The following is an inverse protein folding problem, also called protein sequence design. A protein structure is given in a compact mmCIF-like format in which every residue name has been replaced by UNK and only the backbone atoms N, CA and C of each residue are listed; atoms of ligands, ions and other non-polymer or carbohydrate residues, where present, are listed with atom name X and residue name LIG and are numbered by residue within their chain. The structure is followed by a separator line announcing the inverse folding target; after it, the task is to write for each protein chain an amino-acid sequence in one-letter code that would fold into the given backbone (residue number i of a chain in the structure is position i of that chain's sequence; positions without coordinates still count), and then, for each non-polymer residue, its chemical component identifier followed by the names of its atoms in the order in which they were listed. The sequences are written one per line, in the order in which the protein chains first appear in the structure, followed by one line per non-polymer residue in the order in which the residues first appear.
data_IF_336412133394
#
_entry.id   IF_336412133394
#
_cell.length_a   1.000
_cell.length_b   1.000
_cell.length_c   1.000
_cell.angle_alpha   90.00
_cell.angle_beta   90.00
_cell.angle_gamma   90.00
#
_symmetry.space_group_name_H-M   'P 1'
#
loop_
_entity.id
_entity.type
_entity.pdbx_description
1 polymer ?
#
# COMPACT_ATOMS: atom_id res chain seq x y z
N UNK A 1 -18.24 -17.67 -15.89
CA UNK A 1 -17.77 -18.77 -14.73
C UNK A 1 -18.46 -20.12 -15.14
N UNK A 2 -19.52 -20.02 -15.57
CA UNK A 2 -20.33 -21.10 -16.03
C UNK A 2 -20.26 -21.86 -16.94
N UNK A 3 -19.75 -21.10 -17.94
CA UNK A 3 -18.87 -22.23 -19.42
C UNK A 3 -17.53 -23.23 -18.76
N UNK A 4 -18.11 -24.57 -19.58
CA UNK A 4 -16.86 -25.69 -18.99
C UNK A 4 -15.74 -25.48 -19.40
N UNK A 5 -15.53 -24.32 -20.30
CA UNK A 5 -14.39 -24.28 -21.59
C UNK A 5 -13.68 -23.28 -20.48
N UNK A 6 -13.78 -22.29 -19.45
CA UNK A 6 -13.05 -21.89 -19.00
C UNK A 6 -11.90 -22.30 -17.37
N UNK A 7 -12.73 -23.53 -17.21
CA UNK A 7 -12.20 -24.30 -16.07
C UNK A 7 -11.05 -25.50 -16.52
N UNK A 8 -11.02 -25.40 -18.33
CA UNK A 8 -9.70 -26.40 -18.74
C UNK A 8 -8.56 -25.22 -19.23
N UNK A 9 -8.63 -24.17 -18.65
CA UNK A 9 -8.10 -22.96 -18.95
C UNK A 9 -7.31 -22.61 -17.93
N UNK A 10 -6.15 -22.62 -17.04
CA UNK A 10 -5.98 -22.64 -16.00
C UNK A 10 -5.72 -21.03 -15.68
N UNK A 11 -4.82 -20.86 -16.59
CA UNK A 11 -4.89 -19.32 -16.62
C UNK A 11 -5.62 -17.93 -16.79
N UNK A 12 -6.73 -18.70 -17.98
CA UNK A 12 -7.94 -18.03 -17.73
C UNK A 12 -8.70 -17.71 -16.89
N UNK A 13 -9.03 -19.37 -16.13
CA UNK A 13 -9.66 -19.15 -14.79
C UNK A 13 -9.47 -18.63 -13.72
N UNK A 14 -8.11 -18.36 -13.36
CA UNK A 14 -7.27 -17.72 -12.58
C UNK A 14 -7.74 -16.29 -12.71
N UNK A 15 -7.46 -15.79 -13.89
CA UNK A 15 -7.98 -14.39 -14.48
C UNK A 15 -8.99 -13.81 -13.93
N UNK A 16 -9.96 -14.90 -14.83
CA UNK A 16 -11.81 -14.43 -14.16
C UNK A 16 -11.60 -14.34 -12.52
N UNK A 17 -11.22 -15.20 -11.94
CA UNK A 17 -11.28 -15.91 -10.62
C UNK A 17 -10.23 -14.54 -9.50
N UNK A 18 -9.58 -13.42 -10.24
CA UNK A 18 -9.08 -12.74 -9.70
C UNK A 18 -9.79 -11.34 -9.60
N UNK A 19 -10.86 -10.87 -11.53
CA UNK A 19 -11.61 -10.24 -11.57
C UNK A 19 -13.18 -10.19 -10.99
N UNK A 20 -13.48 -11.15 -10.64
CA UNK A 20 -14.98 -11.38 -9.73
C UNK A 20 -14.16 -10.87 -8.29
N UNK A 21 -13.09 -11.55 -8.10
CA UNK A 21 -12.93 -11.26 -6.41
C UNK A 21 -12.51 -9.91 -6.21
N UNK A 22 -12.04 -9.22 -7.67
CA UNK A 22 -11.55 -7.70 -7.44
C UNK A 22 -13.00 -6.80 -7.59
N UNK A 23 -14.02 -7.12 -8.26
CA UNK A 23 -15.56 -6.65 -8.42
C UNK A 23 -16.78 -6.92 -7.37
N UNK A 24 -16.60 -8.19 -6.39
CA UNK A 24 -16.70 -8.61 -5.09
C UNK A 24 -16.29 -7.73 -4.45
N UNK A 25 -15.41 -7.16 -3.81
CA UNK A 25 -14.63 -6.56 -3.00
C UNK A 25 -14.74 -5.47 -3.48
N UNK A 26 -15.26 -4.65 -3.96
CA UNK A 26 -15.56 -3.09 -4.45
C UNK A 26 -17.22 -3.13 -4.08
N UNK A 27 -17.84 -3.87 -4.62
CA UNK A 27 -19.40 -4.04 -3.80
C UNK A 27 -19.47 -4.25 -2.76
N UNK A 28 -18.85 -5.27 -1.71
CA UNK A 28 -18.90 -5.37 -0.32
C UNK A 28 -18.05 -4.24 0.38
N UNK A 29 -17.22 -3.64 -0.28
CA UNK A 29 -16.81 -2.29 0.41
C UNK A 29 -17.70 -0.90 0.30
N UNK A 30 -18.49 -1.01 -1.32
CA UNK A 30 -19.41 -0.23 -1.19
C UNK A 30 -20.87 -0.04 0.02
N UNK A 31 -21.28 -1.98 0.08
CA UNK A 31 -22.45 -1.96 1.33
C UNK A 31 -22.26 -1.90 2.64
N UNK A 32 -20.86 -1.91 2.46
CA UNK A 32 -20.63 -1.80 4.43
C UNK A 32 -20.55 -0.17 4.62
N UNK A 33 -19.89 0.49 3.54
CA UNK A 33 -20.23 1.83 4.32
C UNK A 33 -21.36 2.69 3.74
N UNK A 34 -22.17 1.88 3.02
CA UNK A 34 -23.56 2.31 3.02
C UNK A 34 -24.43 2.05 4.19
N UNK A 35 -24.15 1.03 4.84
CA UNK A 35 -24.73 0.36 5.64
C UNK A 35 -24.53 1.18 6.95
N UNK A 36 -22.93 1.41 7.35
CA UNK A 36 -22.51 2.44 8.22
C UNK A 36 -23.50 3.95 8.37
N UNK A 37 -23.41 4.42 7.28
CA UNK A 37 -23.87 5.63 7.22
C UNK A 37 -25.84 5.59 7.31
N UNK A 38 -26.08 4.26 6.64
CA UNK A 38 -27.54 4.16 7.45
C UNK A 38 -27.68 4.11 9.11
N UNK A 39 -26.91 3.29 9.73
CA UNK A 39 -26.68 3.16 11.30
C UNK A 39 -26.70 4.86 11.60
N UNK A 40 -25.70 5.24 11.26
CA UNK A 40 -25.41 6.21 11.89
C UNK A 40 -26.44 7.58 11.71
N UNK A 41 -27.41 7.10 10.95
CA UNK A 41 -28.90 8.41 10.30
C UNK A 41 -29.37 7.76 11.26
N UNK A 42 -29.95 6.19 11.54
CA UNK A 42 -30.23 5.96 12.94
C UNK A 42 -30.10 6.21 14.30
N UNK A 43 -28.78 6.59 14.45
CA UNK A 43 -28.36 6.99 15.82
C UNK A 43 -28.86 8.41 16.08
N UNK A 44 -28.92 9.18 14.87
CA UNK A 44 -28.96 11.15 14.93
C UNK A 44 -30.43 11.26 14.99
N UNK A 45 -31.59 10.03 14.75
CA UNK A 45 -32.53 10.52 14.45
C UNK A 45 -33.03 10.02 16.36
N UNK A 46 -32.19 8.92 16.44
CA UNK A 46 -32.66 8.15 18.55
C UNK A 46 -31.89 9.45 19.10
N UNK A 47 -30.91 10.24 18.56
CA UNK A 47 -30.45 11.62 19.43
C UNK A 47 -31.74 12.84 19.48
N UNK A 48 -32.04 12.73 18.38
CA UNK A 48 -33.29 13.50 18.38
C UNK A 48 -34.40 13.38 19.00
N UNK A 49 -34.93 12.12 19.09
CA UNK A 49 -36.17 11.83 19.89
C UNK A 49 -35.91 11.66 20.89
N UNK A 50 -35.13 11.38 21.77
CA UNK A 50 -34.72 10.68 23.11
C UNK A 50 -33.63 12.43 24.17
N UNK A 51 -33.13 12.98 23.20
CA UNK A 51 -32.31 13.96 24.02
C UNK A 51 -30.81 13.60 24.26
N UNK A 52 -30.54 11.81 24.23
CA UNK A 52 -29.41 10.90 24.62
C UNK A 52 -27.85 11.90 24.23
N UNK A 53 -27.53 12.46 24.71
CA UNK A 53 -26.11 13.14 23.99
C UNK A 53 -24.73 12.19 24.07
N UNK A 54 -25.05 10.96 25.31
CA UNK A 54 -24.37 10.00 25.77
C UNK A 54 -23.63 9.36 24.13
N UNK A 55 -24.68 9.20 22.93
CA UNK A 55 -24.67 8.55 21.69
C UNK A 55 -23.61 9.58 21.04
N UNK A 56 -23.00 10.71 20.97
CA UNK A 56 -22.67 11.60 19.93
C UNK A 56 -21.04 10.97 20.16
N UNK A 57 -20.58 10.54 20.84
CA UNK A 57 -19.05 10.08 20.90
C UNK A 57 -18.97 8.27 19.74
N UNK A 58 -19.80 7.96 20.04
CA UNK A 58 -20.58 6.20 19.33
C UNK A 58 -20.82 7.00 18.28
N UNK A 59 -21.27 8.30 17.77
CA UNK A 59 -21.69 8.75 16.24
C UNK A 59 -20.41 9.07 15.62
N UNK A 60 -19.27 9.61 16.45
CA UNK A 60 -18.47 10.58 15.95
C UNK A 60 -17.33 9.29 15.33
N UNK A 61 -17.72 8.34 16.50
CA UNK A 61 -16.72 7.01 16.11
C UNK A 61 -16.66 6.46 14.84
N UNK A 62 -18.04 6.18 14.08
CA UNK A 62 -18.79 5.32 13.41
C UNK A 62 -18.24 6.55 11.98
N UNK A 63 -18.93 7.57 11.72
CA UNK A 63 -18.53 8.85 11.08
C UNK A 63 -17.13 8.77 10.84
N UNK A 64 -16.47 8.55 11.61
CA UNK A 64 -14.37 9.03 11.62
C UNK A 64 -14.45 7.52 10.85
N UNK A 65 -14.76 6.34 10.81
CA UNK A 65 -14.58 4.67 10.08
C UNK A 65 -15.07 5.32 9.08
N UNK A 66 -16.46 5.30 8.83
CA UNK A 66 -17.12 5.47 7.53
C UNK A 66 -16.09 6.59 6.21
N UNK A 67 -15.66 7.92 7.72
CA UNK A 67 -15.16 9.24 6.15
C UNK A 67 -13.66 7.99 5.54
N UNK A 68 -13.02 7.53 6.71
CA UNK A 68 -11.87 6.52 6.33
C UNK A 68 -11.94 5.60 4.99
N UNK A 69 -13.15 5.21 5.26
CA UNK A 69 -13.64 3.88 4.10
C UNK A 69 -13.86 3.82 2.92
N UNK A 70 -14.48 5.79 3.20
CA UNK A 70 -14.72 6.42 1.88
C UNK A 70 -13.95 6.71 0.97
N UNK A 71 -12.75 7.24 1.74
CA UNK A 71 -11.63 7.50 0.86
C UNK A 71 -10.86 6.60 0.73
N UNK A 72 -10.85 5.16 0.92
CA UNK A 72 -9.75 4.44 0.67
C UNK A 72 -10.34 3.63 -0.36
N UNK A 73 -12.18 3.49 -0.57
CA UNK A 73 -12.36 3.51 -2.03
C UNK A 73 -12.01 5.01 -3.03
N UNK A 74 -12.11 5.95 -2.87
CA UNK A 74 -12.12 7.09 -3.54
C UNK A 74 -10.37 6.54 -3.96
N UNK A 75 -9.93 6.77 -3.14
CA UNK A 75 -8.41 6.27 -4.14
C UNK A 75 -7.95 4.85 -5.07
N UNK A 76 -8.90 3.98 -4.69
CA UNK A 76 -9.16 3.16 -5.22
C UNK A 76 -9.88 3.10 -6.64
N UNK A 77 -10.66 4.06 -6.63
CA UNK A 77 -11.33 4.48 -7.90
C UNK A 77 -10.73 5.23 -8.86
N UNK A 78 -9.92 5.66 -8.41
CA UNK A 78 -8.37 6.57 -9.43
C UNK A 78 -7.58 5.43 -9.72
N UNK A 79 -7.40 4.56 -9.18
CA UNK A 79 -6.51 3.60 -9.94
C UNK A 79 -6.72 3.35 -10.84
N UNK A 80 -6.67 3.40 -12.44
CA UNK A 80 -7.53 2.87 -13.24
C UNK A 80 -6.25 3.14 -14.92
N UNK A 81 -5.46 2.87 -14.08
CA UNK A 81 -3.81 2.75 -15.17
C UNK A 81 -3.93 1.40 -15.73
N UNK A 82 -3.13 1.27 -16.75
CA UNK A 82 -3.49 -0.51 -17.36
C UNK A 82 -2.64 -1.62 -16.91
N UNK A 83 -1.43 -1.06 -15.80
CA UNK A 83 -1.21 -1.54 -15.12
C UNK A 83 -0.84 -1.44 -12.93
N UNK A 84 -2.08 -0.63 -13.23
CA UNK A 84 -2.64 -0.11 -11.60
C UNK A 84 -2.84 -1.51 -10.77
N UNK A 85 -3.60 -2.22 -11.39
CA UNK A 85 -4.16 -3.76 -10.64
C UNK A 85 -3.06 -4.71 -10.47
N UNK A 86 -2.00 -4.48 -11.11
CA UNK A 86 -0.52 -5.28 -10.85
C UNK A 86 0.22 -5.54 -9.40
N UNK A 87 0.93 -6.56 -9.31
CA UNK A 87 2.02 -6.65 -8.44
C UNK A 87 2.61 -5.72 -8.73
N UNK A 88 3.95 -5.08 -7.78
CA UNK A 88 5.32 -4.09 -8.12
C UNK A 88 5.91 -5.04 -8.01
N UNK A 89 7.37 -4.52 -8.57
CA UNK A 89 8.31 -4.82 -8.46
C UNK A 89 9.43 -3.62 -8.27
N UNK A 90 10.10 -3.54 -7.01
CA UNK A 90 10.50 -2.67 -6.20
C UNK A 90 12.53 -2.75 -6.16
N UNK A 91 12.98 -1.53 -6.18
CA UNK A 91 14.23 -2.07 -6.36
C UNK A 91 14.87 -0.25 -5.38
N UNK A 92 15.42 -0.61 -4.67
CA UNK A 92 15.71 0.63 -3.66
C UNK A 92 17.26 0.17 -4.05
N UNK A 93 18.09 1.60 -3.92
CA UNK A 93 19.83 1.73 -3.89
C UNK A 93 19.72 3.01 -3.31
N UNK A 94 20.84 2.39 -2.33
CA UNK A 94 21.80 3.49 -1.76
C UNK A 94 22.50 4.47 -2.63
N UNK A 95 22.05 5.64 -2.79
CA UNK A 95 22.79 6.80 -3.45
C UNK A 95 23.96 7.48 -2.54
N UNK A 96 24.64 8.68 -3.35
CA UNK A 96 25.69 9.18 -2.41
C UNK A 96 25.74 9.53 -1.09
N UNK A 97 26.50 8.99 0.23
CA UNK A 97 26.55 9.09 1.09
C UNK A 97 27.39 8.06 1.92
N UNK A 98 27.87 7.20 1.82
CA UNK A 98 28.62 6.54 2.02
C UNK A 98 27.37 5.03 2.88
N UNK A 99 28.06 4.96 4.53
CA UNK A 99 27.09 4.37 5.04
C UNK A 99 26.32 4.45 5.61
N UNK A 100 26.03 6.27 5.44
CA UNK A 100 24.45 6.91 5.61
C UNK A 100 23.59 6.63 5.03
N UNK A 101 24.09 6.94 3.63
CA UNK A 101 22.76 6.48 2.18
C UNK A 101 22.97 4.72 2.44
N UNK A 102 23.46 4.05 3.18
CA UNK A 102 23.18 2.58 3.17
C UNK A 102 22.15 2.23 3.88
N UNK A 103 22.39 2.93 5.23
CA UNK A 103 21.09 2.97 6.75
C UNK A 103 19.84 3.58 5.95
N UNK A 104 19.81 4.84 5.57
CA UNK A 104 18.61 5.32 5.26
C UNK A 104 17.97 4.82 3.69
N UNK A 105 18.45 3.41 3.18
CA UNK A 105 18.01 2.62 2.43
C UNK A 105 17.43 1.31 3.45
N UNK A 106 18.01 0.95 4.63
CA UNK A 106 17.47 0.02 5.17
C UNK A 106 16.08 0.89 5.72
N UNK A 107 16.22 2.34 6.28
CA UNK A 107 15.14 2.70 6.72
C UNK A 107 13.92 2.63 5.74
N UNK A 108 13.97 3.14 4.42
CA UNK A 108 13.10 3.17 3.52
C UNK A 108 12.75 1.74 3.24
N UNK A 109 13.60 1.03 3.03
CA UNK A 109 12.81 -0.86 2.78
C UNK A 109 12.29 -1.44 3.93
N UNK A 110 12.29 -0.87 5.56
CA UNK A 110 11.79 -1.53 6.59
C UNK A 110 10.52 -0.42 6.61
N UNK A 111 9.88 0.99 5.78
CA UNK A 111 9.03 1.88 6.08
C UNK A 111 8.05 1.10 4.67
N UNK A 112 8.69 0.74 4.03
CA UNK A 112 7.68 0.26 2.57
C UNK A 112 7.15 -1.02 3.09
N UNK A 113 8.09 -2.22 3.99
CA UNK A 113 7.88 -3.45 4.30
C UNK A 113 6.80 -3.08 5.44
N UNK A 114 6.64 -2.26 5.97
CA UNK A 114 5.33 -2.11 7.38
C UNK A 114 4.40 -1.68 6.44
N UNK A 115 4.32 -0.83 5.45
CA UNK A 115 3.14 -0.17 4.93
C UNK A 115 2.73 -1.09 3.91
N UNK A 116 3.45 -1.45 3.39
CA UNK A 116 3.08 -3.55 2.38
C UNK A 116 1.99 -4.18 3.46
N UNK A 117 2.64 -4.69 5.03
CA UNK A 117 1.88 -5.17 5.63
C UNK A 117 0.55 -4.56 6.43
N UNK A 118 0.44 -3.03 6.22
CA UNK A 118 -0.25 -3.08 7.06
C UNK A 118 -1.95 -2.34 6.05
N UNK A 119 -1.49 -2.66 4.58
CA UNK A 119 -2.38 -2.66 3.50
C UNK A 119 -2.93 -4.08 2.80
N UNK A 120 -2.49 -5.28 3.68
CA UNK A 120 -2.63 -6.48 3.59
C UNK A 120 -1.56 -7.06 2.34
N UNK A 121 -1.18 -6.46 1.98
CA UNK A 121 -0.10 -7.14 0.82
C UNK A 121 1.76 -7.85 1.48
N UNK A 122 1.39 -8.75 0.53
CA UNK A 122 2.98 -9.89 0.76
C UNK A 122 4.12 -9.13 -0.12
N UNK A 123 5.19 -9.40 0.42
CA UNK A 123 6.21 -8.83 0.31
C UNK A 123 7.68 -9.70 0.34
N UNK A 124 8.07 -9.95 -0.29
CA UNK A 124 8.81 -10.96 -1.47
C UNK A 124 10.41 -10.29 -1.55
N UNK A 125 11.37 -10.44 -0.62
CA UNK A 125 12.93 -10.40 -0.68
C UNK A 125 13.40 -11.05 -1.82
N UNK A 126 13.97 -10.61 -3.20
CA UNK A 126 14.14 -11.52 -4.10
C UNK A 126 16.40 -10.77 -4.33
N UNK A 127 16.45 -9.97 -3.70
CA UNK A 127 17.82 -10.18 -3.78
C UNK A 127 18.18 -8.83 -2.84
N UNK A 128 19.73 -8.96 -2.18
CA UNK A 128 20.22 -7.98 -1.16
C UNK A 128 21.15 -7.87 -1.09
N UNK A 129 21.82 -6.86 -1.34
CA UNK A 129 23.49 -6.78 -1.08
C UNK A 129 23.60 -5.57 0.29
N UNK A 130 24.15 -6.16 1.28
CA UNK A 130 24.71 -5.36 2.21
C UNK A 130 25.47 -3.96 2.17
N UNK A 131 25.25 -2.83 2.71
CA UNK A 131 26.72 -2.38 3.15
C UNK A 131 27.58 -2.30 3.48
N UNK A 132 29.04 -1.99 3.59
CA UNK A 132 30.39 -2.40 3.94
C UNK A 132 30.49 -2.43 5.62
N UNK A 133 29.28 -1.12 5.87
CA UNK A 133 30.02 -1.05 7.37
C UNK A 133 28.17 -1.33 8.24
N UNK A 134 27.57 -0.92 7.46
CA UNK A 134 25.78 -0.98 8.07
C UNK A 134 24.92 -0.60 7.31
N UNK A 135 23.67 -1.15 6.90
CA UNK A 135 22.19 -0.61 6.16
C UNK A 135 22.31 -1.66 4.89
N UNK A 136 21.78 -1.17 3.77
CA UNK A 136 21.61 -1.88 2.83
C UNK A 136 22.20 -0.90 1.39
N UNK A 137 23.14 -1.60 0.79
CA UNK A 137 23.49 -0.97 -0.72
C UNK A 137 22.70 -1.17 -1.85
N UNK A 138 21.76 -2.58 -1.66
CA UNK A 138 20.41 -2.54 -2.51
C UNK A 138 19.98 -3.55 -2.06
N UNK A 139 18.71 -3.65 -2.59
CA UNK A 139 17.87 -4.52 -2.26
C UNK A 139 16.52 -4.40 -3.38
N UNK A 140 16.05 -5.47 -3.84
CA UNK A 140 15.21 -5.75 -4.74
C UNK A 140 13.90 -6.80 -4.27
N UNK A 141 12.79 -6.36 -4.10
CA UNK A 141 11.99 -6.93 -4.03
C UNK A 141 10.80 -6.73 -4.07
N UNK A 142 9.44 -7.72 -4.41
CA UNK A 142 8.51 -7.84 -4.88
C UNK A 142 7.31 -7.67 -4.05
N UNK A 143 6.55 -6.73 -4.20
CA UNK A 143 5.04 -7.06 -3.64
C UNK A 143 3.75 -7.53 -4.03
N UNK A 144 3.22 -8.47 -3.51
CA UNK A 144 1.97 -8.99 -4.36
C UNK A 144 0.59 -8.35 -3.45
N UNK A 145 -0.67 -7.59 -4.02
CA UNK A 145 -1.37 -7.50 -3.82
C UNK A 145 -2.17 -6.37 -4.16
N UNK A 146 -3.72 -6.53 -4.22
CA UNK A 146 -4.51 -5.89 -5.38
C UNK A 146 -4.05 -4.28 -5.27
N UNK A 147 -3.41 -3.88 -6.48
CA UNK A 147 -3.19 -2.78 -6.89
C UNK A 147 -1.95 -2.24 -6.08
N UNK A 148 -1.12 -3.03 -6.21
CA UNK A 148 0.38 -2.66 -5.51
C UNK A 148 1.13 -1.87 -5.91
N UNK A 149 1.08 -2.27 -7.30
CA UNK A 149 1.72 -1.32 -8.03
C UNK A 149 0.98 -0.09 -8.20
N UNK A 150 -0.27 0.03 -8.44
CA UNK A 150 -0.95 1.32 -8.42
C UNK A 150 -0.71 2.46 -7.22
N UNK A 151 -0.40 2.06 -6.03
CA UNK A 151 -0.41 2.46 -4.61
C UNK A 151 0.88 3.11 -4.87
N UNK A 152 2.08 1.88 -5.49
CA UNK A 152 3.57 2.34 -5.12
C UNK A 152 3.84 3.31 -6.03
N UNK A 153 3.74 2.91 -6.91
CA UNK A 153 4.27 3.90 -8.38
C UNK A 153 4.18 5.53 -8.22
N UNK A 154 3.84 5.88 -7.39
CA UNK A 154 3.54 7.52 -6.87
C UNK A 154 5.36 7.65 -6.55
N UNK A 155 5.37 6.45 -5.28
CA UNK A 155 6.59 7.13 -4.88
C UNK A 155 7.89 6.85 -5.51
N UNK A 156 8.09 6.18 -7.24
CA UNK A 156 9.44 5.94 -7.71
C UNK A 156 9.78 7.76 -7.78
N UNK A 157 10.99 7.60 -7.48
CA UNK A 157 12.24 8.62 -7.68
C UNK A 157 13.09 8.55 -6.03
N UNK A 158 13.94 9.64 -6.60
CA UNK A 158 15.21 10.00 -4.87
C UNK A 158 14.50 10.62 -3.97
N UNK A 159 14.81 9.67 -2.85
CA UNK A 159 14.71 9.94 -1.84
C UNK A 159 15.66 10.53 -0.94
N UNK A 160 15.28 12.04 -0.02
CA UNK A 160 16.39 12.30 0.33
C UNK A 160 16.52 12.51 1.91
N UNK A 161 17.41 12.35 2.75
CA UNK A 161 17.08 12.25 4.00
C UNK A 161 18.35 13.61 4.42
N UNK A 162 17.50 14.27 5.41
CA UNK A 162 18.66 15.36 6.07
C UNK A 162 18.76 15.10 7.61
N UNK A 163 19.59 14.48 8.29
CA UNK A 163 19.49 14.38 9.89
C UNK A 163 20.88 14.59 10.40
N UNK A 164 21.24 14.65 11.46
CA UNK A 164 22.79 14.65 12.38
C UNK A 164 22.81 12.70 12.21
N UNK A 165 24.60 13.11 11.28
CA UNK A 165 24.26 11.14 11.25
C UNK A 165 24.95 10.86 12.44
N UNK A 166 24.58 9.67 12.87
CA UNK A 166 24.61 8.84 14.42
C UNK A 166 26.15 8.01 13.73
N UNK A 167 26.83 8.07 12.50
CA UNK A 167 28.17 7.45 12.01
C UNK A 167 29.50 8.39 12.25
N UNK A 168 28.94 9.86 12.35
CA UNK A 168 29.48 11.07 12.68
C UNK A 168 29.94 11.81 14.11
N UNK A 169 31.52 11.29 14.69
CA UNK A 169 32.02 11.09 15.41
C UNK A 169 31.33 13.13 15.98
N UNK A 170 31.50 13.90 15.27
CA UNK A 170 31.57 15.04 15.04
C UNK A 170 30.00 15.73 15.05
N UNK A 171 29.23 14.79 15.35
CA UNK A 171 27.40 14.96 15.18
C UNK A 171 27.31 16.03 13.98
N UNK A 172 27.56 16.40 13.01
CA UNK A 172 27.26 16.96 11.64
C UNK A 172 26.39 16.19 11.24
N UNK A 173 25.71 17.65 10.62
CA UNK A 173 24.50 17.04 9.70
C UNK A 173 25.05 16.99 8.57
N UNK A 174 23.71 15.59 8.28
CA UNK A 174 24.60 14.94 6.49
C UNK A 174 23.20 14.87 5.61
N UNK A 175 23.29 14.68 4.76
CA UNK A 175 22.56 14.62 3.46
C UNK A 175 22.91 13.26 2.75
N UNK A 176 21.99 12.54 2.51
CA UNK A 176 22.01 11.10 2.44
C UNK A 176 20.94 10.92 0.75
N UNK A 177 21.18 10.20 0.02
CA UNK A 177 19.98 9.84 -1.30
C UNK A 177 19.98 8.18 -1.40
N UNK A 178 18.53 8.25 -1.43
CA UNK A 178 18.50 7.04 -2.27
C UNK A 178 17.39 6.52 -2.79
N UNK A 179 17.72 5.88 -4.04
CA UNK A 179 16.51 5.73 -5.40
C UNK A 179 15.55 4.66 -5.01
N UNK A 180 14.19 4.90 -5.44
CA UNK A 180 13.00 3.88 -5.49
C UNK A 180 12.97 4.02 -6.90
N UNK A 181 13.03 2.84 -7.25
CA UNK A 181 12.33 2.55 -8.62
C UNK A 181 11.27 1.57 -8.63
N UNK A 182 10.35 1.72 -8.85
CA UNK A 182 8.87 0.56 -9.64
C UNK A 182 8.08 0.28 -10.38
N UNK A 183 8.15 -0.61 -11.11
CA UNK A 183 7.61 -1.64 -12.09
C UNK A 183 6.49 -1.90 -11.53
N UNK A 184 5.65 -2.37 -12.73
CA UNK A 184 4.67 -3.61 -12.74
C UNK A 184 5.43 -4.81 -13.16
N UNK A 185 4.43 -5.56 -11.84
CA UNK A 185 5.05 -7.39 -12.41
C UNK A 185 4.29 -7.85 -13.56
N UNK A 186 4.94 -7.38 -15.02
CA UNK A 186 3.80 -7.94 -16.04
C UNK A 186 4.56 -9.33 -16.25
N UNK A 187 3.43 -10.42 -16.48
CA UNK A 187 3.48 -11.63 -17.08
C UNK A 187 4.02 -11.60 -18.20
N UNK A 188 4.78 -12.87 -19.09
CA UNK A 188 4.90 -12.42 -20.44
C UNK A 188 4.24 -13.35 -21.41
N UNK A 189 3.06 -12.41 -21.94
CA UNK A 189 2.14 -13.28 -22.96
C UNK A 189 3.18 -14.42 -23.75
N UNK A 190 3.34 -15.33 -24.08
CA UNK A 190 4.07 -16.19 -24.72
C UNK A 190 3.21 -16.90 -25.35
#
# INVERSE_FOLDING_TARGET
QEQPEVWQDLEKSTKIGREVSHIENKIDAYQKSDAALKDAEEIIDLIEETGDESLIAELDGMLSAADKDIEDMRIRAILKGPYDTHNALLALHAGAGGTEACDWCSMLYRMYSRYCEKMGFKVFELDREAGDEAGIKSVDFRVEGENAYGYLKAEMGVHRLVRISPFDANKRRHTSFCSLEVMPEVEDDN
#
